data_IF_821943314056
#
_entry.id   IF_821943314056
#
_cell.length_a   1.000
_cell.length_b   1.000
_cell.length_c   1.000
_cell.angle_alpha   90.00
_cell.angle_beta   90.00
_cell.angle_gamma   90.00
#
_symmetry.space_group_name_H-M   'P 1'
#
loop_
_entity.id
_entity.type
_entity.pdbx_description
1 polymer ?
#
# COMPACT_ATOMS: atom_id res chain seq x y z
N UNK A 1 -9.53 31.86 -5.26
CA UNK A 1 -10.56 31.31 -4.42
C UNK A 1 -10.60 29.34 -4.95
N UNK A 2 -9.98 28.83 -3.88
CA UNK A 2 -9.66 27.65 -3.69
C UNK A 2 -11.04 26.75 -3.71
N UNK A 3 -11.86 25.89 -4.53
CA UNK A 3 -13.15 25.11 -4.92
C UNK A 3 -12.72 24.33 -3.45
N UNK A 4 -13.60 24.18 -2.05
CA UNK A 4 -13.24 23.17 -1.58
C UNK A 4 -14.65 22.27 -1.33
N UNK A 5 -13.88 20.73 -1.82
CA UNK A 5 -15.44 19.90 -1.67
C UNK A 5 -15.60 18.80 -0.25
N UNK A 6 -16.73 19.26 -0.04
CA UNK A 6 -17.09 18.61 1.19
C UNK A 6 -17.43 16.76 1.13
N UNK A 7 -15.99 16.02 1.33
CA UNK A 7 -16.14 14.74 0.99
C UNK A 7 -16.25 13.72 2.35
N UNK A 8 -16.58 12.51 2.11
CA UNK A 8 -16.02 11.39 3.11
C UNK A 8 -15.74 10.31 2.55
N UNK A 9 -14.76 9.75 3.34
CA UNK A 9 -13.66 8.98 2.92
C UNK A 9 -13.91 7.31 3.00
N UNK A 10 -14.17 6.41 1.68
CA UNK A 10 -14.45 5.22 1.99
C UNK A 10 -13.85 4.09 1.82
N UNK A 11 -13.18 3.23 2.42
CA UNK A 11 -12.89 2.16 2.51
C UNK A 11 -13.45 0.84 2.11
N UNK A 12 -13.52 0.14 1.30
CA UNK A 12 -14.11 -1.29 1.09
C UNK A 12 -13.29 -2.66 0.88
N UNK A 13 -11.90 -2.48 1.25
CA UNK A 13 -11.06 -3.88 1.92
C UNK A 13 -10.61 -2.99 3.06
N UNK A 14 -10.30 -4.25 4.01
CA UNK A 14 -9.34 -3.28 5.18
C UNK A 14 -8.48 -3.20 5.27
N UNK A 15 -7.20 -3.05 4.14
CA UNK A 15 -6.03 -2.58 3.94
C UNK A 15 -6.14 -2.06 2.56
N UNK A 16 -7.36 -1.25 1.84
CA UNK A 16 -7.59 -0.30 0.74
C UNK A 16 -6.86 0.99 0.57
N UNK A 17 -7.19 1.38 -0.60
CA UNK A 17 -7.58 2.85 -0.88
C UNK A 17 -8.79 3.50 -0.21
N UNK A 18 -8.50 4.56 0.84
CA UNK A 18 -9.49 5.32 0.95
C UNK A 18 -10.16 5.84 -0.34
N UNK A 19 -11.29 5.84 -0.63
CA UNK A 19 -12.16 6.59 -1.91
C UNK A 19 -12.91 7.89 -1.63
N UNK A 20 -12.42 9.02 -1.99
CA UNK A 20 -13.57 10.00 -1.71
C UNK A 20 -14.88 10.28 -2.05
N UNK A 21 -15.82 9.90 -1.63
CA UNK A 21 -17.35 10.17 -2.19
C UNK A 21 -18.18 11.76 -1.83
N UNK A 22 -19.12 12.37 -2.08
CA UNK A 22 -19.83 13.19 -2.11
C UNK A 22 -20.82 13.01 -0.95
N UNK A 23 -20.79 13.25 -0.09
CA UNK A 23 -21.84 12.72 1.57
C UNK A 23 -23.27 12.64 0.78
N UNK A 24 -23.87 13.67 -0.24
CA UNK A 24 -25.08 13.87 -0.71
C UNK A 24 -26.16 13.90 0.10
N UNK A 25 -25.28 15.35 1.03
CA UNK A 25 -26.16 15.87 2.61
C UNK A 25 -26.55 14.57 3.67
N UNK A 26 -26.07 13.56 3.54
CA UNK A 26 -26.48 12.29 4.61
C UNK A 26 -25.41 12.60 5.38
N UNK A 27 -26.02 13.01 7.16
CA UNK A 27 -24.96 12.56 8.18
C UNK A 27 -24.33 11.30 8.79
N UNK A 28 -23.45 11.53 8.06
CA UNK A 28 -22.58 10.11 8.41
C UNK A 28 -21.53 10.25 9.02
N UNK A 29 -21.90 9.08 9.81
CA UNK A 29 -20.36 8.90 11.27
C UNK A 29 -19.27 8.47 11.06
N UNK A 30 -18.32 8.21 12.24
CA UNK A 30 -17.35 7.16 11.86
C UNK A 30 -17.68 5.87 11.68
N UNK A 31 -16.88 4.83 11.25
CA UNK A 31 -17.10 3.53 11.54
C UNK A 31 -18.85 2.92 10.53
N UNK A 32 -19.62 3.55 10.29
CA UNK A 32 -21.20 3.66 9.56
C UNK A 32 -20.53 3.09 8.35
N UNK A 33 -21.30 2.18 7.59
CA UNK A 33 -21.51 1.29 6.54
C UNK A 33 -22.44 2.39 5.55
N UNK A 34 -21.69 2.41 4.52
CA UNK A 34 -22.72 2.82 2.98
C UNK A 34 -22.49 2.30 2.01
N UNK A 35 -23.43 2.65 1.26
CA UNK A 35 -23.88 2.18 -0.04
C UNK A 35 -23.45 3.10 -1.21
N UNK A 36 -22.57 2.86 -2.08
CA UNK A 36 -22.53 3.98 -2.90
C UNK A 36 -21.80 3.10 -4.25
N UNK A 37 -22.20 4.36 -5.10
CA UNK A 37 -22.02 3.71 -7.08
C UNK A 37 -20.53 4.26 -7.09
N UNK A 38 -19.93 2.96 -7.14
CA UNK A 38 -18.18 3.02 -8.37
C UNK A 38 -18.78 2.79 -9.52
N UNK A 39 -17.22 2.70 -10.62
CA UNK A 39 -17.04 2.32 -11.40
C UNK A 39 -17.50 1.29 -11.84
N UNK A 40 -17.37 0.08 -10.76
CA UNK A 40 -17.90 -1.20 -10.76
C UNK A 40 -19.21 -1.92 -10.49
N UNK A 41 -20.29 -0.63 -9.86
CA UNK A 41 -21.52 -0.94 -9.61
C UNK A 41 -21.43 -0.54 -8.57
N UNK A 42 -23.00 -0.55 -7.53
CA UNK A 42 -23.13 -0.72 -6.49
C UNK A 42 -22.02 -1.02 -5.47
N UNK A 43 -21.37 -0.58 -3.98
CA UNK A 43 -20.65 -1.24 -2.89
C UNK A 43 -21.00 -1.16 -1.83
N UNK A 44 -20.92 -1.80 -1.05
CA UNK A 44 -20.73 -1.57 0.37
C UNK A 44 -19.49 -1.14 1.09
N UNK A 45 -19.20 -0.13 1.52
CA UNK A 45 -18.19 0.10 2.07
C UNK A 45 -18.26 1.02 3.50
N UNK A 46 -16.83 0.63 4.37
CA UNK A 46 -16.91 1.53 5.50
C UNK A 46 -16.49 3.13 5.75
N UNK A 47 -17.12 3.91 6.45
CA UNK A 47 -16.85 4.84 6.50
C UNK A 47 -15.58 4.99 7.44
N UNK A 48 -14.28 6.02 6.82
CA UNK A 48 -13.27 5.91 7.73
C UNK A 48 -12.71 7.08 8.10
N UNK A 49 -13.16 8.17 7.11
CA UNK A 49 -13.02 9.40 7.01
C UNK A 49 -14.01 10.02 7.18
N UNK A 50 -14.65 10.94 8.18
CA UNK A 50 -16.02 12.02 8.47
C UNK A 50 -15.82 13.20 7.94
N UNK A 51 -16.63 13.71 6.77
CA UNK A 51 -16.72 14.87 6.74
C UNK A 51 -15.59 16.34 6.49
N UNK A 52 -14.66 15.34 5.55
CA UNK A 52 -13.57 16.35 5.07
C UNK A 52 -13.48 17.56 4.12
N UNK A 53 -12.92 18.46 4.32
CA UNK A 53 -12.89 19.57 3.24
C UNK A 53 -11.78 19.21 2.59
N UNK A 54 -11.32 19.09 1.29
CA UNK A 54 -10.59 18.69 0.58
C UNK A 54 -10.41 19.60 -1.02
N UNK A 55 -8.98 19.71 -1.38
CA UNK A 55 -8.86 20.94 -2.55
C UNK A 55 -9.22 19.91 -3.78
N UNK A 56 -9.50 20.57 -5.06
CA UNK A 56 -9.65 20.11 -6.27
C UNK A 56 -8.65 19.17 -6.57
N UNK A 57 -7.24 19.30 -6.42
CA UNK A 57 -6.09 18.49 -6.99
C UNK A 57 -5.96 17.20 -5.72
N UNK A 58 -6.61 17.07 -4.39
CA UNK A 58 -6.50 15.70 -4.09
C UNK A 58 -7.48 15.03 -4.22
N UNK A 59 -8.61 15.60 -5.07
CA UNK A 59 -9.99 14.45 -5.75
C UNK A 59 -9.84 14.15 -7.58
N UNK A 60 -10.27 13.01 -7.20
CA UNK A 60 -11.23 12.92 -9.02
C UNK A 60 -12.36 13.27 -8.91
N UNK A 61 -12.43 14.22 -10.09
CA UNK A 61 -13.70 14.60 -10.33
C UNK A 61 -14.20 14.09 -11.57
N UNK A 62 -15.63 13.71 -11.61
CA UNK A 62 -16.52 13.94 -10.83
C UNK A 62 -16.72 13.34 -9.43
N UNK A 63 -17.11 13.41 -8.62
CA UNK A 63 -16.98 12.79 -7.19
C UNK A 63 -18.57 11.64 -7.38
N UNK A 64 -17.92 10.66 -7.27
CA UNK A 64 -19.29 9.62 -7.17
C UNK A 64 -20.14 10.32 -5.49
N UNK A 65 -21.12 9.58 -5.97
CA UNK A 65 -22.60 10.36 -4.79
C UNK A 65 -22.29 8.89 -3.65
N UNK A 66 -22.51 8.81 -2.36
CA UNK A 66 -22.91 8.44 -1.58
C UNK A 66 -24.57 8.26 -1.80
N UNK A 67 -25.22 6.67 -2.08
CA UNK A 67 -26.70 6.34 -2.40
C UNK A 67 -27.45 6.59 -0.92
N UNK A 68 -26.68 6.07 -0.33
CA UNK A 68 -27.57 5.70 1.24
C UNK A 68 -26.93 5.25 1.78
N UNK A 69 -26.84 5.28 3.22
CA UNK A 69 -26.60 4.51 4.48
C UNK A 69 -26.79 3.00 4.50
N UNK A 70 -26.02 2.24 4.87
CA UNK A 70 -26.48 0.98 4.95
C UNK A 70 -27.17 0.26 5.95
N UNK A 71 -28.16 -0.29 5.99
CA UNK A 71 -28.67 -1.30 6.94
C UNK A 71 -28.68 -2.85 7.03
N UNK A 72 -29.54 -3.12 7.99
CA UNK A 72 -29.14 -4.46 8.02
C UNK A 72 -29.04 -5.49 7.65
N UNK A 73 -30.44 -5.30 5.96
CA UNK A 73 -30.41 -6.01 5.34
C UNK A 73 -29.43 -6.48 4.06
N UNK A 74 -28.29 -5.06 3.77
CA UNK A 74 -27.37 -5.02 3.48
C UNK A 74 -25.93 -5.82 4.12
N UNK A 75 -25.91 -5.86 5.38
CA UNK A 75 -25.10 -6.29 5.88
C UNK A 75 -25.46 -8.04 6.05
N UNK A 76 -26.58 -8.44 6.18
CA UNK A 76 -27.02 -9.56 5.70
C UNK A 76 -26.27 -9.70 4.27
N UNK A 77 -26.83 -9.46 3.28
CA UNK A 77 -26.86 -9.35 1.99
C UNK A 77 -25.29 -9.94 1.98
N UNK A 78 -24.15 -8.94 2.54
CA UNK A 78 -22.49 -8.95 2.28
C UNK A 78 -22.76 -10.24 3.38
N UNK A 79 -23.11 -10.49 3.81
CA UNK A 79 -22.37 -12.31 5.21
C UNK A 79 -22.75 -13.47 3.91
N UNK A 80 -23.88 -13.36 3.57
CA UNK A 80 -24.63 -14.15 2.24
C UNK A 80 -23.48 -14.15 0.93
N UNK A 81 -23.37 -13.28 0.64
CA UNK A 81 -21.63 -13.03 -0.56
C UNK A 81 -20.62 -13.66 -0.19
N UNK A 82 -20.53 -13.55 0.76
CA UNK A 82 -19.10 -14.40 1.54
C UNK A 82 -19.51 -16.06 1.49
N UNK A 83 -20.14 -16.27 1.63
CA UNK A 83 -20.90 -17.42 1.76
C UNK A 83 -20.82 -17.79 0.47
N UNK A 84 -21.86 -17.68 -0.12
CA UNK A 84 -21.71 -17.98 -1.47
C UNK A 84 -20.46 -17.86 -2.48
N UNK A 85 -19.38 -16.81 -2.04
CA UNK A 85 -18.19 -16.95 -2.51
C UNK A 85 -17.21 -17.63 -2.07
N UNK A 86 -17.44 -18.97 -0.76
CA UNK A 86 -16.61 -19.63 -0.58
C UNK A 86 -16.96 -20.78 -1.14
N UNK A 87 -18.31 -20.96 -1.28
CA UNK A 87 -18.83 -22.22 -2.50
C UNK A 87 -18.84 -22.32 -3.89
N UNK A 88 -18.58 -20.87 -4.51
CA UNK A 88 -17.82 -20.85 -5.81
C UNK A 88 -16.63 -20.70 -6.15
N UNK A 89 -15.76 -20.54 -4.92
CA UNK A 89 -14.60 -20.53 -5.13
C UNK A 89 -13.94 -22.32 -5.31
N UNK A 90 -14.87 -23.61 -3.90
CA UNK A 90 -14.68 -24.66 -4.58
C UNK A 90 -14.80 -24.97 -5.91
N UNK A 91 -16.05 -24.53 -5.99
CA UNK A 91 -16.65 -25.42 -7.76
C UNK A 91 -15.38 -24.72 -8.93
N UNK A 92 -15.10 -23.25 -8.55
CA UNK A 92 -14.15 -22.96 -9.47
C UNK A 92 -12.44 -23.77 -9.48
N UNK A 93 -12.37 -24.20 -8.30
CA UNK A 93 -10.91 -25.22 -8.28
C UNK A 93 -11.11 -26.30 -8.46
N UNK A 94 -12.01 -27.18 -8.50
CA UNK A 94 -12.30 -27.98 -8.82
C UNK A 94 -12.36 -28.16 -10.87
N UNK A 95 -12.72 -26.83 -10.99
CA UNK A 95 -12.82 -26.62 -12.58
C UNK A 95 -11.96 -26.36 -12.84
N UNK A 96 -10.70 -25.80 -12.79
CA UNK A 96 -9.80 -25.26 -13.28
C UNK A 96 -8.66 -26.50 -13.79
N UNK A 97 -9.11 -27.36 -12.21
CA UNK A 97 -8.09 -28.85 -12.27
C UNK A 97 -8.60 -29.70 -13.41
N UNK A 98 -10.22 -29.49 -13.65
CA UNK A 98 -10.51 -30.69 -14.91
C UNK A 98 -10.52 -29.89 -16.21
N UNK A 99 -10.67 -28.73 -16.28
CA UNK A 99 -9.67 -27.91 -17.33
C UNK A 99 -8.79 -28.17 -17.86
N UNK A 100 -7.45 -28.45 -16.57
CA UNK A 100 -6.16 -28.21 -16.69
C UNK A 100 -5.38 -27.24 -16.85
N UNK A 101 -5.87 -26.27 -16.74
CA UNK A 101 -5.65 -24.69 -16.68
C UNK A 101 -4.36 -24.70 -15.32
N UNK A 102 -3.07 -23.95 -16.10
CA UNK A 102 -2.38 -23.41 -15.53
C UNK A 102 -2.37 -22.34 -14.78
N UNK A 103 -3.31 -22.07 -13.83
CA UNK A 103 -3.69 -21.28 -13.02
C UNK A 103 -3.33 -21.85 -11.45
N UNK A 104 -3.60 -20.47 -10.71
CA UNK A 104 -3.81 -20.52 -9.33
C UNK A 104 -5.11 -19.63 -8.76
N UNK A 105 -5.92 -19.88 -8.74
CA UNK A 105 -7.21 -19.20 -7.64
C UNK A 105 -6.83 -18.77 -6.77
N UNK A 106 -6.97 -17.65 -6.27
CA UNK A 106 -6.72 -16.64 -5.14
C UNK A 106 -8.05 -16.50 -4.33
N UNK A 107 -8.72 -16.00 -4.86
CA UNK A 107 -9.77 -15.56 -3.99
C UNK A 107 -11.22 -15.01 -5.12
N UNK A 108 -12.62 -15.12 -4.33
CA UNK A 108 -13.47 -15.11 -5.46
C UNK A 108 -14.36 -13.89 -4.89
N UNK A 109 -15.02 -13.05 -5.14
CA UNK A 109 -15.83 -12.12 -4.84
C UNK A 109 -17.33 -11.82 -5.53
N UNK A 110 -18.13 -11.81 -4.89
CA UNK A 110 -19.76 -11.48 -5.51
C UNK A 110 -19.63 -9.84 -5.52
N UNK A 111 -19.99 -8.99 -6.84
CA UNK A 111 -20.63 -7.92 -6.66
C UNK A 111 -21.06 -7.53 -5.30
N UNK A 112 -21.59 -6.58 -4.43
CA UNK A 112 -22.57 -6.48 -3.58
C UNK A 112 -24.33 -6.54 -3.80
N UNK A 113 -24.06 -5.82 -5.06
CA UNK A 113 -25.82 -6.27 -6.20
C UNK A 113 -25.99 -8.12 -6.39
N UNK A 114 -24.87 -8.54 -6.34
CA UNK A 114 -24.62 -9.92 -6.92
C UNK A 114 -24.96 -10.08 -8.50
N UNK A 115 -24.96 -8.82 -9.38
CA UNK A 115 -24.78 -9.08 -10.98
C UNK A 115 -23.17 -9.49 -11.25
N UNK A 116 -22.66 -9.79 -10.96
CA UNK A 116 -21.01 -10.38 -11.13
C UNK A 116 -20.41 -11.35 -10.11
N UNK A 117 -19.44 -12.11 -10.52
CA UNK A 117 -18.47 -12.67 -9.81
C UNK A 117 -17.39 -12.25 -10.06
N UNK A 118 -16.08 -12.40 -9.25
CA UNK A 118 -15.05 -12.02 -9.62
C UNK A 118 -14.10 -13.02 -9.23
N UNK A 119 -13.58 -13.91 -10.52
CA UNK A 119 -12.85 -14.60 -9.77
C UNK A 119 -11.10 -14.05 -9.76
N UNK A 120 -10.43 -14.20 -8.89
CA UNK A 120 -8.89 -13.56 -8.89
C UNK A 120 -8.31 -14.51 -8.63
N UNK A 121 -7.07 -14.20 -10.08
CA UNK A 121 -6.09 -15.60 -10.21
C UNK A 121 -4.93 -15.10 -10.57
N UNK A 122 -3.57 -15.82 -10.37
CA UNK A 122 -2.00 -15.92 -10.82
C UNK A 122 -1.95 -16.74 -11.90
N UNK A 123 -1.10 -16.38 -12.93
CA UNK A 123 -0.89 -17.06 -14.14
C UNK A 123 0.84 -16.66 -14.53
N UNK A 124 1.55 -17.25 -14.71
CA UNK A 124 2.91 -17.02 -15.23
C UNK A 124 2.60 -16.76 -16.70
N UNK A 125 1.67 -17.35 -17.70
CA UNK A 125 1.07 -17.13 -19.18
C UNK A 125 0.10 -16.49 -19.35
N UNK A 126 -0.06 -16.59 -20.90
CA UNK A 126 -1.64 -16.46 -20.97
C UNK A 126 -2.14 -17.67 -20.92
N UNK A 127 -3.60 -17.59 -20.42
CA UNK A 127 -4.79 -18.78 -20.21
C UNK A 127 -5.83 -18.74 -21.37
N UNK A 128 -6.06 -19.45 -22.11
CA UNK A 128 -7.28 -19.91 -22.60
C UNK A 128 -8.48 -20.66 -21.83
N UNK A 129 -9.77 -19.42 -20.88
CA UNK A 129 -10.58 -19.80 -19.97
C UNK A 129 -12.25 -20.21 -20.91
N UNK A 130 -12.15 -19.71 -22.12
CA UNK A 130 -13.17 -19.65 -22.66
C UNK A 130 -14.13 -21.03 -22.29
N UNK A 131 -13.36 -22.33 -22.04
CA UNK A 131 -14.64 -23.17 -21.55
C UNK A 131 -14.97 -23.16 -20.07
N UNK A 132 -13.98 -22.82 -19.00
CA UNK A 132 -14.25 -22.40 -17.80
C UNK A 132 -15.32 -21.95 -17.76
N UNK A 133 -15.28 -20.44 -18.57
CA UNK A 133 -16.25 -19.32 -18.08
C UNK A 133 -17.27 -19.87 -18.22
N UNK A 134 -17.36 -20.46 -19.44
CA UNK A 134 -19.13 -21.40 -19.49
C UNK A 134 -19.22 -22.16 -18.52
N UNK A 135 -18.43 -23.20 -18.12
CA UNK A 135 -18.86 -23.75 -17.02
C UNK A 135 -19.36 -22.83 -15.82
N UNK A 136 -18.74 -22.24 -15.73
CA UNK A 136 -18.80 -21.55 -14.33
C UNK A 136 -19.97 -20.31 -14.56
N UNK A 137 -20.38 -20.12 -15.46
CA UNK A 137 -21.53 -19.16 -16.13
C UNK A 137 -23.01 -19.75 -16.00
N UNK A 138 -22.69 -21.53 -16.43
CA UNK A 138 -24.40 -22.41 -16.48
C UNK A 138 -24.44 -22.68 -15.55
N UNK A 139 -23.04 -22.90 -14.26
CA UNK A 139 -23.30 -23.18 -12.78
C UNK A 139 -24.18 -22.08 -12.32
N UNK A 140 -23.60 -20.81 -11.94
CA UNK A 140 -23.59 -19.61 -11.01
C UNK A 140 -24.78 -19.01 -11.30
N UNK A 141 -25.01 -18.67 -12.73
CA UNK A 141 -26.05 -18.01 -13.95
C UNK A 141 -26.17 -16.29 -13.50
N UNK A 142 -24.67 -15.89 -13.41
CA UNK A 142 -24.38 -14.66 -13.27
C UNK A 142 -23.03 -14.89 -14.10
N UNK A 143 -23.08 -12.92 -14.08
CA UNK A 143 -21.79 -12.63 -14.98
C UNK A 143 -20.75 -13.17 -14.49
N UNK A 144 -19.76 -13.96 -14.99
CA UNK A 144 -18.72 -14.35 -14.26
C UNK A 144 -17.25 -13.45 -14.98
N UNK A 145 -16.36 -12.94 -14.25
CA UNK A 145 -15.05 -11.70 -14.60
C UNK A 145 -14.14 -12.91 -13.79
N UNK A 146 -13.09 -13.00 -14.62
CA UNK A 146 -11.96 -13.65 -14.61
C UNK A 146 -10.96 -12.32 -14.37
N UNK A 147 -9.96 -12.40 -13.25
CA UNK A 147 -9.03 -11.35 -12.80
C UNK A 147 -7.94 -11.81 -12.59
N UNK A 148 -6.84 -11.39 -13.78
CA UNK A 148 -5.72 -12.07 -13.47
C UNK A 148 -4.36 -10.62 -12.43
N UNK A 149 -4.46 -10.68 -11.29
CA UNK A 149 -3.56 -10.18 -10.21
C UNK A 149 -2.25 -10.36 -10.12
N UNK A 150 -1.23 -9.24 -9.52
CA UNK A 150 0.36 -9.61 -10.09
C UNK A 150 0.54 -10.67 -8.07
N UNK A 151 1.84 -11.07 -8.29
CA UNK A 151 2.13 -11.67 -6.95
C UNK A 151 2.02 -10.97 -6.03
N UNK A 152 2.41 -9.42 -5.75
CA UNK A 152 2.30 -9.03 -5.00
C UNK A 152 0.55 -8.61 -4.52
N UNK A 153 -0.28 -8.51 -5.00
CA UNK A 153 -1.63 -8.09 -4.88
C UNK A 153 -2.07 -9.41 -4.28
N UNK A 154 -1.79 -10.38 -4.66
CA UNK A 154 -1.88 -12.03 -4.10
C UNK A 154 -1.71 -11.91 -2.62
N UNK A 155 -0.09 -11.46 -2.33
CA UNK A 155 0.32 -11.59 -0.90
C UNK A 155 -0.31 -10.38 -0.26
N UNK A 156 -1.02 -9.10 -0.89
CA UNK A 156 -1.90 -8.49 -0.14
C UNK A 156 -3.14 -9.22 0.02
N UNK A 157 -3.41 -9.94 -0.52
CA UNK A 157 -4.79 -10.72 0.16
C UNK A 157 -4.73 -11.95 0.59
N UNK A 158 -3.67 -12.32 0.71
CA UNK A 158 -3.41 -13.25 1.87
C UNK A 158 -3.14 -12.91 3.51
N UNK A 159 -2.31 -12.35 2.95
CA UNK A 159 -1.41 -11.71 3.87
C UNK A 159 -0.30 -12.25 4.13
N UNK A 160 0.19 -11.74 5.78
CA UNK A 160 1.88 -12.59 6.02
C UNK A 160 2.23 -11.77 6.91
N UNK A 161 3.54 -12.81 7.14
CA UNK A 161 4.27 -11.84 7.87
C UNK A 161 5.86 -11.50 6.96
N UNK A 162 6.37 -10.67 7.25
CA UNK A 162 7.78 -9.87 6.54
C UNK A 162 8.77 -10.62 6.94
N UNK A 163 9.94 -10.34 6.53
CA UNK A 163 10.97 -10.23 6.16
C UNK A 163 11.41 -10.23 8.78
N UNK A 164 10.90 -9.04 8.28
CA UNK A 164 11.38 -7.82 9.35
C UNK A 164 10.15 -8.85 11.16
N UNK A 165 9.54 -9.55 11.21
CA UNK A 165 8.80 -10.42 11.92
C UNK A 165 7.41 -9.62 12.06
N UNK A 166 7.14 -8.64 11.74
CA UNK A 166 5.80 -8.26 11.09
C UNK A 166 4.55 -8.84 10.27
N UNK A 167 3.28 -8.48 10.43
CA UNK A 167 2.48 -8.27 9.18
C UNK A 167 2.84 -7.51 8.39
N UNK A 168 2.33 -7.96 7.10
CA UNK A 168 2.54 -7.39 5.73
C UNK A 168 2.16 -6.26 5.61
N UNK A 169 3.01 -4.75 5.61
CA UNK A 169 2.65 -3.67 5.30
C UNK A 169 1.62 -3.04 4.29
N UNK A 170 1.47 -3.84 3.01
CA UNK A 170 0.76 -3.87 2.09
C UNK A 170 -0.66 -4.65 2.35
N UNK A 171 -0.78 -5.44 3.33
CA UNK A 171 -2.09 -5.99 3.57
C UNK A 171 -2.50 -5.25 4.83
N UNK A 172 -1.88 -4.19 5.56
CA UNK A 172 -2.40 -3.41 6.97
C UNK A 172 -2.80 -2.30 6.52
N UNK A 173 -1.87 -1.52 6.40
CA UNK A 173 -1.65 -0.10 6.28
C UNK A 173 -1.49 0.80 4.94
N UNK A 174 -0.23 0.27 4.29
CA UNK A 174 -0.32 0.67 3.06
C UNK A 174 -0.95 0.77 1.92
N UNK A 175 -1.93 -0.46 1.70
CA UNK A 175 -2.49 -0.29 0.81
C UNK A 175 -2.57 -0.29 -1.01
N UNK A 176 -2.11 1.04 -1.19
CA UNK A 176 -1.40 0.69 -2.71
C UNK A 176 -0.07 1.31 -2.52
N UNK A 177 0.30 0.76 -4.09
CA UNK A 177 1.90 0.96 -4.16
C UNK A 177 2.53 1.49 -4.92
N UNK A 178 3.42 2.38 -4.95
CA UNK A 178 4.21 3.31 -5.52
C UNK A 178 5.55 2.08 -6.20
N UNK A 179 6.11 2.76 -7.56
CA UNK A 179 7.07 2.17 -8.01
C UNK A 179 8.54 1.78 -7.20
N UNK A 180 8.76 0.99 -6.78
CA UNK A 180 10.46 0.79 -5.83
C UNK A 180 11.82 0.64 -6.46
N UNK A 181 12.77 1.42 -6.80
CA UNK A 181 13.50 1.15 -7.14
C UNK A 181 14.89 0.55 -6.53
N UNK A 182 15.82 0.31 -7.16
CA UNK A 182 16.91 -0.31 -6.28
C UNK A 182 18.28 0.63 -5.82
N UNK A 183 18.04 1.68 -6.59
CA UNK A 183 18.34 2.99 -5.72
C UNK A 183 17.87 3.64 -4.25
N UNK A 184 16.70 2.87 -4.07
CA UNK A 184 15.96 3.72 -2.84
C UNK A 184 16.85 2.57 -1.47
N UNK A 185 17.07 1.32 -2.00
CA UNK A 185 17.46 0.34 -1.46
C UNK A 185 19.25 0.54 -1.13
N UNK A 186 20.05 1.31 -1.97
CA UNK A 186 20.75 2.11 -1.94
C UNK A 186 21.47 2.90 -1.25
N UNK A 187 20.37 3.90 -1.25
CA UNK A 187 20.01 5.07 -0.37
C UNK A 187 20.12 5.08 1.06
N UNK A 188 19.44 3.85 1.38
CA UNK A 188 19.08 3.11 2.68
C UNK A 188 20.53 2.37 3.51
N UNK A 189 21.55 2.53 2.73
CA UNK A 189 22.50 1.30 2.99
C UNK A 189 22.63 0.22 2.85
N UNK A 190 21.83 -0.19 2.18
CA UNK A 190 20.82 -2.16 2.64
C UNK A 190 22.21 -2.91 1.51
N UNK A 191 22.07 -4.06 1.52
CA UNK A 191 23.23 -5.17 0.81
C UNK A 191 21.97 -4.96 -0.43
N UNK A 192 22.71 -5.05 -1.45
CA UNK A 192 21.77 -5.09 -2.71
C UNK A 192 22.06 -6.97 -2.90
N UNK A 193 21.91 -7.80 -2.02
CA UNK A 193 21.20 -9.27 -2.21
C UNK A 193 19.65 -9.24 -2.35
N UNK A 194 19.10 -10.02 -3.40
CA UNK A 194 17.76 -9.93 -3.44
C UNK A 194 17.25 -10.68 -2.19
N UNK A 195 17.46 -11.48 -1.00
CA UNK A 195 16.84 -12.40 0.12
C UNK A 195 17.22 -11.24 1.20
N UNK A 196 17.59 -9.50 0.91
CA UNK A 196 18.06 -9.34 2.08
C UNK A 196 17.09 -7.35 1.32
N UNK A 197 16.34 -7.37 0.59
CA UNK A 197 15.48 -6.50 -0.27
C UNK A 197 14.08 -6.73 -0.96
N UNK A 198 13.88 -7.71 -1.15
CA UNK A 198 12.91 -8.09 -1.71
C UNK A 198 11.72 -8.91 -0.62
N UNK A 199 10.50 -8.70 -0.82
CA UNK A 199 9.37 -9.09 0.37
C UNK A 199 8.85 -10.38 0.03
N UNK A 200 8.13 -10.79 1.16
CA UNK A 200 7.50 -11.99 0.43
C UNK A 200 6.95 -12.23 -0.86
N UNK A 201 6.75 -11.66 -1.42
CA UNK A 201 6.25 -11.26 -2.90
C UNK A 201 7.22 -11.58 -4.04
N UNK A 202 7.98 -11.51 -3.41
CA UNK A 202 9.42 -11.53 -4.40
C UNK A 202 9.78 -10.46 -5.18
N UNK A 203 9.40 -9.59 -5.11
CA UNK A 203 9.67 -8.39 -5.37
C UNK A 203 9.90 -7.05 -4.49
N UNK A 204 10.65 -6.52 -4.54
CA UNK A 204 11.41 -5.54 -3.85
C UNK A 204 10.30 -4.74 -2.66
N UNK A 205 10.93 -4.47 -1.67
CA UNK A 205 9.95 -4.64 -0.73
C UNK A 205 9.55 -2.77 -0.63
N UNK A 206 8.48 -2.96 -0.30
CA UNK A 206 7.27 -1.68 -0.80
C UNK A 206 8.00 -0.50 0.61
N UNK A 207 8.24 -0.93 1.82
CA UNK A 207 9.20 -0.02 3.11
C UNK A 207 10.32 0.71 2.59
N UNK A 208 10.87 0.24 1.08
CA UNK A 208 11.96 1.08 0.94
C UNK A 208 11.05 2.28 0.73
N UNK A 209 10.25 2.33 -0.46
CA UNK A 209 9.75 3.86 -1.17
C UNK A 209 9.31 4.12 0.19
N UNK A 210 8.09 3.84 1.22
CA UNK A 210 7.54 4.60 1.78
C UNK A 210 8.47 5.43 2.99
N UNK A 211 9.36 4.67 3.41
CA UNK A 211 10.92 5.27 4.21
C UNK A 211 11.59 6.31 3.58
N UNK A 212 11.74 6.16 1.83
CA UNK A 212 12.89 6.73 1.33
C UNK A 212 12.49 8.25 1.51
N UNK A 213 11.57 9.12 0.99
CA UNK A 213 11.50 10.57 1.55
C UNK A 213 11.89 10.98 2.76
N UNK A 214 11.87 10.42 3.94
CA UNK A 214 12.85 10.67 5.31
C UNK A 214 14.36 10.50 4.83
N UNK A 215 14.56 9.64 4.43
CA UNK A 215 15.79 9.20 4.07
C UNK A 215 16.39 10.33 3.20
N UNK A 216 16.07 10.61 2.19
CA UNK A 216 16.27 11.78 1.54
C UNK A 216 16.43 13.17 2.36
N UNK A 217 15.80 13.53 2.84
CA UNK A 217 15.47 14.54 3.69
C UNK A 217 16.80 14.56 4.64
N UNK A 218 16.85 13.51 5.31
CA UNK A 218 18.08 13.01 5.95
C UNK A 218 18.95 13.49 5.76
N UNK A 219 19.66 12.59 4.58
CA UNK A 219 20.89 13.11 3.82
C UNK A 219 21.47 13.79 2.92
N UNK A 220 20.32 15.30 2.85
CA UNK A 220 20.39 16.80 2.20
C UNK A 220 20.56 16.87 3.54
N UNK A 221 20.56 17.02 4.93
CA UNK A 221 21.19 17.41 6.15
C UNK A 221 22.40 17.02 6.54
N UNK A 222 22.88 15.60 6.58
CA UNK A 222 23.81 15.07 6.98
C UNK A 222 25.28 15.56 5.65
N UNK A 223 26.38 15.19 6.34
CA UNK A 223 27.91 15.49 5.70
C UNK A 223 27.80 14.40 5.09
N UNK A 224 28.63 14.13 3.81
CA UNK A 224 28.67 12.83 2.80
C UNK A 224 29.97 12.25 3.18
N UNK A 225 29.76 10.56 3.25
CA UNK A 225 30.83 9.73 3.39
C UNK A 225 32.42 10.37 3.26
N UNK A 226 33.81 10.24 3.75
CA UNK A 226 34.55 10.82 3.40
C UNK A 226 34.85 12.25 3.50
N UNK A 227 34.02 12.80 3.36
CA UNK A 227 33.97 14.13 4.07
C UNK A 227 34.81 14.83 5.08
N UNK A 228 35.65 15.94 4.71
CA UNK A 228 36.51 16.37 6.21
C UNK A 228 35.36 17.46 6.51
N UNK A 229 35.16 17.43 8.05
CA UNK A 229 34.73 18.25 8.43
C UNK A 229 35.35 19.13 9.84
N UNK A 230 35.25 20.40 10.63
CA UNK A 230 35.41 20.45 11.40
C UNK A 230 34.62 20.55 12.50
N UNK A 231 34.99 19.39 13.44
CA UNK A 231 34.35 19.08 14.80
C UNK A 231 35.09 20.28 15.88
N UNK A 232 34.54 19.74 17.48
CA UNK A 232 35.12 20.40 18.36
C UNK A 232 36.12 19.94 19.12
N UNK A 233 36.52 19.00 18.81
CA UNK A 233 37.41 17.89 18.76
C UNK A 233 38.54 18.17 18.49
N UNK A 234 38.82 18.93 16.60
CA UNK A 234 39.65 18.78 15.80
C UNK A 234 39.17 18.46 14.16
N UNK A 235 40.13 18.67 13.13
CA UNK A 235 39.62 18.45 12.05
C UNK A 235 39.49 16.42 12.05
N UNK A 236 38.52 16.03 11.87
CA UNK A 236 38.42 14.71 11.30
C UNK A 236 37.65 14.43 9.93
N UNK A 237 37.41 13.44 9.29
CA UNK A 237 36.38 12.66 8.29
C UNK A 237 35.96 11.70 8.74
N UNK A 238 34.75 11.75 7.78
CA UNK A 238 33.37 11.25 8.04
C UNK A 238 33.53 9.70 7.75
N UNK A 239 33.63 8.92 8.89
CA UNK A 239 33.71 7.50 8.64
C UNK A 239 32.43 6.63 8.34
N UNK A 240 31.72 7.28 8.91
CA UNK A 240 30.24 6.42 8.50
C UNK A 240 28.95 7.06 9.55
N UNK A 241 28.24 6.83 9.22
CA UNK A 241 26.59 7.67 8.92
C UNK A 241 25.34 6.71 9.70
N UNK A 242 24.97 7.06 10.66
CA UNK A 242 23.46 6.85 11.19
C UNK A 242 21.92 7.43 10.71
N UNK A 243 21.74 7.07 9.56
CA UNK A 243 20.71 8.38 9.11
C UNK A 243 19.84 8.70 10.03
N UNK A 244 19.09 7.39 10.40
CA UNK A 244 17.70 7.38 11.06
C UNK A 244 18.07 8.02 12.24
N UNK A 245 19.26 7.89 13.13
CA UNK A 245 19.64 8.68 14.30
C UNK A 245 20.30 9.91 14.06
N UNK A 246 20.71 9.90 12.84
CA UNK A 246 21.37 11.80 12.64
C UNK A 246 22.37 11.34 13.13
N UNK A 247 23.02 10.20 13.42
CA UNK A 247 24.56 10.49 13.95
C UNK A 247 25.96 10.64 12.86
N UNK A 248 27.06 10.76 13.26
CA UNK A 248 27.68 10.90 12.39
C UNK A 248 28.98 10.51 13.15
N UNK A 249 29.82 9.28 12.47
CA UNK A 249 31.25 9.09 12.68
C UNK A 249 32.47 9.36 12.47
N UNK A 250 32.83 10.01 12.98
CA UNK A 250 34.02 10.83 12.58
C UNK A 250 35.92 10.42 13.06
N UNK A 251 36.55 10.55 12.39
CA UNK A 251 38.19 9.54 12.54
C UNK A 251 38.97 10.91 12.84
N UNK A 252 38.97 11.44 14.00
CA UNK A 252 39.97 12.66 13.80
C UNK A 252 41.12 12.49 13.76
N UNK A 253 42.01 13.79 12.86
CA UNK A 253 43.37 13.21 12.13
C UNK A 253 44.13 13.65 13.05
N UNK A 254 44.16 13.82 14.00
CA UNK A 254 45.11 14.43 15.79
C UNK A 254 45.61 13.23 16.25
N UNK A 255 44.59 12.21 16.12
CA UNK A 255 44.43 11.40 17.92
C UNK A 255 43.87 9.70 16.88
N UNK A 256 43.51 9.60 15.77
CA UNK A 256 43.40 8.43 15.38
C UNK A 256 42.01 7.70 16.19
N UNK A 257 40.88 8.71 16.43
CA UNK A 257 40.25 8.48 17.61
C UNK A 257 38.89 8.47 16.77
N UNK A 258 37.83 7.75 16.94
CA UNK A 258 36.36 7.71 16.24
C UNK A 258 35.63 8.51 17.53
N UNK A 259 35.11 9.45 16.39
CA UNK A 259 34.18 10.39 17.74
C UNK A 259 32.82 10.48 16.97
N UNK A 260 31.59 10.01 18.32
CA UNK A 260 30.29 9.85 17.34
C UNK A 260 29.39 11.29 17.79
N UNK A 261 29.21 12.35 16.87
CA UNK A 261 28.30 13.58 17.12
C UNK A 261 26.83 13.39 16.75
N UNK A 262 26.09 13.97 17.41
CA UNK A 262 24.51 14.05 16.64
C UNK A 262 24.60 15.39 15.63
N UNK A 263 23.86 15.53 14.91
CA UNK A 263 23.79 16.50 13.59
C UNK A 263 23.89 18.00 14.78
N UNK A 264 22.86 17.88 15.47
CA UNK A 264 22.25 19.54 16.19
C UNK A 264 23.87 19.69 17.17
N UNK A 265 24.54 18.73 17.60
CA UNK A 265 25.74 19.16 17.67
C UNK A 265 26.63 19.74 17.01
N UNK A 266 27.04 19.85 15.97
CA UNK A 266 27.64 20.24 14.44
C UNK A 266 27.13 21.43 14.06
N UNK A 267 25.48 21.69 14.28
CA UNK A 267 24.53 22.55 13.66
C UNK A 267 25.00 23.55 14.63
N UNK A 268 24.88 23.62 15.93
CA UNK A 268 24.74 24.33 17.20
C UNK A 268 26.22 25.10 17.17
N UNK A 269 27.11 24.07 16.19
CA UNK A 269 28.55 24.73 16.29
C UNK A 269 29.13 25.06 14.84
N UNK A 270 28.12 25.47 14.25
CA UNK A 270 28.62 26.03 13.03
C UNK A 270 29.10 25.30 11.94
N UNK A 271 28.93 23.64 12.11
CA UNK A 271 29.92 22.68 10.91
C UNK A 271 29.59 22.10 10.02
N UNK A 272 28.48 22.19 10.15
CA UNK A 272 27.08 21.87 9.51
C UNK A 272 25.99 23.40 9.16
N UNK A 273 25.55 23.93 8.18
CA UNK A 273 24.89 24.76 7.30
C UNK A 273 23.43 24.04 7.62
N UNK A 274 22.27 24.76 8.54
CA UNK A 274 21.12 24.45 8.14
C UNK A 274 20.61 25.25 6.88
N UNK A 275 20.04 24.12 6.01
CA UNK A 275 19.53 24.22 5.51
C UNK A 275 17.48 24.06 5.94
N UNK A 276 17.26 25.14 6.45
CA UNK A 276 15.92 25.11 6.86
C UNK A 276 15.21 25.47 5.65
N UNK A 277 14.22 24.54 4.84
CA UNK A 277 13.51 24.71 3.69
C UNK A 277 12.32 24.89 4.69
N UNK A 278 11.69 26.26 4.37
CA UNK A 278 10.18 26.72 4.66
C UNK A 278 8.91 26.01 4.00
#
# INVERSE_FOLDING_TARGET
MTVLYDVVGVRFKKAGKVYYFDPNQFDISENEFVIVETVRGIEYGKVVITKKQVDENDVVLPLKKVIRIANENDRTLVEENKHAAKEAYQVCQQKVVEHNLDMKLVDVEYTFDRNKIIFYFTADGRIDFRELVKDLAAIFRTRIELRQIGVRDEAKMLGGIGPCGRMLCCSTFLGDFEPVSIKMAKDQNLSLNPAKISGLCGRLMCCLKYENDEYEAAKEQLPDLDQRIQTPHGTGRVIGLNILERLIQVELVDKERIVEYTLDELVNKGVVSSQTTD
#
